data_IF_874463859610
#
_entry.id   IF_874463859610
#
_cell.length_a   1.000
_cell.length_b   1.000
_cell.length_c   1.000
_cell.angle_alpha   90.00
_cell.angle_beta   90.00
_cell.angle_gamma   90.00
#
_symmetry.space_group_name_H-M   'P 1'
#
loop_
_entity.id
_entity.type
_entity.pdbx_description
1 polymer ?
#
# COMPACT_ATOMS: atom_id res chain seq x y z
N UNK A 1 10.87 8.07 -32.48
CA UNK A 1 11.17 6.99 -31.11
C UNK A 1 10.10 6.25 -31.19
N UNK A 2 10.38 4.98 -31.06
CA UNK A 2 9.19 4.39 -31.37
C UNK A 2 9.05 4.21 -29.35
N UNK A 3 7.96 3.97 -29.21
CA UNK A 3 7.56 3.85 -28.14
C UNK A 3 7.86 2.31 -28.18
N UNK A 4 8.41 1.47 -26.69
CA UNK A 4 8.16 0.71 -26.60
C UNK A 4 7.19 -0.22 -26.37
N UNK A 5 6.60 -0.89 -26.89
CA UNK A 5 4.74 -1.26 -26.68
C UNK A 5 4.52 -2.34 -26.02
N UNK A 6 6.05 -2.81 -25.37
CA UNK A 6 6.11 -3.96 -24.47
C UNK A 6 5.89 -3.44 -23.39
N UNK A 7 7.37 -2.06 -23.14
CA UNK A 7 7.28 -1.29 -21.32
C UNK A 7 5.61 -0.57 -21.27
N UNK A 8 4.93 -0.10 -22.38
CA UNK A 8 3.79 0.47 -22.34
C UNK A 8 2.40 -0.64 -22.00
N UNK A 9 2.86 -1.95 -22.22
CA UNK A 9 1.42 -3.14 -22.21
C UNK A 9 2.04 -3.78 -20.50
N UNK A 10 3.68 -3.80 -20.40
CA UNK A 10 3.64 -3.79 -18.58
C UNK A 10 3.47 -2.52 -17.81
N UNK A 11 3.70 -1.61 -17.80
CA UNK A 11 3.13 -0.74 -17.39
C UNK A 11 1.55 -0.62 -17.22
N UNK A 12 1.04 -0.62 -18.11
CA UNK A 12 -0.77 -0.24 -18.61
C UNK A 12 -1.09 -1.30 -17.55
N UNK A 13 -0.56 -3.41 -17.81
CA UNK A 13 -1.17 -3.85 -16.90
C UNK A 13 -1.11 -3.99 -15.37
N UNK A 14 0.06 -3.58 -15.14
CA UNK A 14 0.58 -3.29 -14.22
C UNK A 14 -0.19 -2.43 -13.23
N UNK A 15 -0.30 -1.08 -13.96
CA UNK A 15 -1.26 -0.37 -13.02
C UNK A 15 -3.01 -0.55 -13.01
N UNK A 16 -3.15 -1.45 -13.59
CA UNK A 16 -4.73 -2.02 -14.52
C UNK A 16 -5.31 -3.25 -12.84
N UNK A 17 -3.83 -3.74 -13.03
CA UNK A 17 -4.02 -5.31 -12.05
C UNK A 17 -3.91 -4.27 -10.87
N UNK A 18 -3.00 -3.41 -10.25
CA UNK A 18 -3.12 -2.89 -9.16
C UNK A 18 -4.41 -2.07 -8.66
N UNK A 19 -4.95 -1.33 -9.53
CA UNK A 19 -6.14 -0.44 -9.15
C UNK A 19 -7.44 -1.94 -9.01
N UNK A 20 -7.31 -2.64 -9.73
CA UNK A 20 -8.43 -3.48 -9.43
C UNK A 20 -8.35 -4.44 -8.46
N UNK A 21 -7.12 -4.98 -8.41
CA UNK A 21 -6.80 -5.22 -6.68
C UNK A 21 -7.06 -4.61 -5.68
N UNK A 22 -6.66 -3.41 -5.62
CA UNK A 22 -6.80 -2.29 -4.36
C UNK A 22 -8.86 -2.31 -4.17
N UNK A 23 -9.29 -2.41 -5.16
CA UNK A 23 -10.76 -2.35 -5.34
C UNK A 23 -11.39 -3.40 -4.74
N UNK A 24 -11.00 -4.23 -5.44
CA UNK A 24 -11.32 -5.49 -4.86
C UNK A 24 -11.01 -5.95 -3.24
N UNK A 25 -10.21 -5.54 -2.97
CA UNK A 25 -9.41 -5.64 -1.77
C UNK A 25 -10.17 -5.02 -0.60
N UNK A 26 -10.83 -3.77 -0.99
CA UNK A 26 -10.89 -2.40 -0.61
C UNK A 26 -11.71 -3.26 1.12
N UNK A 27 -12.35 -3.64 0.56
CA UNK A 27 -13.31 -3.89 1.55
C UNK A 27 -13.23 -4.60 3.17
N UNK A 28 -11.69 -5.61 2.49
CA UNK A 28 -11.11 -5.95 3.56
C UNK A 28 -9.89 -5.25 4.43
N UNK A 29 -9.75 -4.09 3.73
CA UNK A 29 -9.13 -2.93 4.55
C UNK A 29 -9.73 -2.25 5.07
N UNK A 30 -11.12 -2.07 4.98
CA UNK A 30 -12.18 -1.33 5.70
C UNK A 30 -12.57 -1.90 7.31
N UNK A 31 -12.70 -3.36 7.02
CA UNK A 31 -12.77 -4.08 7.90
C UNK A 31 -11.69 -4.17 8.46
N UNK A 32 -10.49 -4.48 8.56
CA UNK A 32 -9.27 -4.38 9.18
C UNK A 32 -8.87 -3.10 9.95
N UNK A 33 -9.11 -1.88 9.26
CA UNK A 33 -8.85 -0.64 9.89
C UNK A 33 -9.72 -0.41 11.02
N UNK A 34 -11.71 -0.34 10.88
CA UNK A 34 -12.33 -0.26 11.53
C UNK A 34 -12.13 -1.67 12.84
N UNK A 35 -11.66 -2.67 12.64
CA UNK A 35 -11.32 -3.34 13.84
C UNK A 35 -9.54 -3.36 14.88
N UNK A 36 -9.51 -2.77 13.80
CA UNK A 36 -7.68 -1.93 14.52
C UNK A 36 -8.50 -1.08 15.62
N UNK A 37 -9.16 -0.11 15.44
CA UNK A 37 -9.40 1.05 16.30
C UNK A 37 -11.03 0.78 17.31
N UNK A 38 -11.16 0.00 17.24
CA UNK A 38 -12.31 -0.39 18.13
C UNK A 38 -11.93 -0.42 20.09
N UNK A 39 -10.85 -0.50 19.76
CA UNK A 39 -10.26 -0.92 21.54
C UNK A 39 -10.25 0.72 22.15
N UNK A 40 -10.60 1.43 21.35
CA UNK A 40 -10.48 2.65 21.86
C UNK A 40 -11.69 3.14 22.57
N UNK A 41 -12.84 2.04 22.85
CA UNK A 41 -14.42 2.74 23.58
C UNK A 41 -14.45 1.39 24.25
N UNK A 42 -15.38 1.96 25.50
CA UNK A 42 -15.07 1.96 26.82
C UNK A 42 -15.58 0.65 26.93
N UNK A 43 -14.49 -0.59 27.33
CA UNK A 43 -14.92 -1.79 28.04
C UNK A 43 -16.05 -3.35 27.30
N UNK A 44 -16.42 -2.43 26.47
CA UNK A 44 -17.27 -3.83 26.21
C UNK A 44 -16.85 -3.52 24.03
N UNK A 45 -16.00 -5.40 23.64
CA UNK A 45 -15.42 -5.41 22.63
C UNK A 45 -17.09 -5.57 21.54
N UNK A 46 -17.17 -4.76 20.79
CA UNK A 46 -18.46 -4.59 19.43
C UNK A 46 -18.23 -5.72 18.45
N UNK A 47 -16.48 -6.02 18.13
CA UNK A 47 -16.39 -7.06 17.46
C UNK A 47 -15.28 -8.14 18.27
N UNK A 48 -15.67 -9.02 17.83
CA UNK A 48 -14.99 -10.44 18.30
C UNK A 48 -14.25 -10.59 17.31
N UNK A 49 -14.66 -10.53 15.94
CA UNK A 49 -13.76 -10.92 14.46
C UNK A 49 -13.97 -10.04 13.90
N UNK A 50 -13.11 -10.14 12.70
CA UNK A 50 -12.97 -9.24 11.33
C UNK A 50 -14.87 -9.61 10.53
N UNK A 51 -14.75 -10.58 10.76
CA UNK A 51 -16.26 -11.00 10.17
C UNK A 51 -17.07 -10.45 10.75
N UNK A 52 -17.13 -9.79 11.51
CA UNK A 52 -18.53 -9.20 12.54
C UNK A 52 -18.42 -8.03 12.11
N UNK A 53 -17.66 -7.27 11.52
CA UNK A 53 -17.19 -6.04 10.81
C UNK A 53 -18.25 -6.03 9.49
N UNK A 54 -18.10 -6.86 8.97
CA UNK A 54 -18.32 -7.49 7.68
C UNK A 54 -19.40 -7.71 7.63
N UNK A 55 -20.10 -8.48 8.61
CA UNK A 55 -21.67 -8.76 8.51
C UNK A 55 -22.49 -7.76 9.44
N UNK A 56 -21.65 -6.89 10.26
CA UNK A 56 -23.03 -5.41 10.75
C UNK A 56 -22.83 -4.74 9.41
N UNK A 57 -21.95 -4.71 8.26
CA UNK A 57 -22.17 -4.21 7.17
C UNK A 57 -23.13 -4.48 6.21
N UNK A 58 -23.43 -5.76 6.31
CA UNK A 58 -24.61 -6.72 5.55
C UNK A 58 -25.83 -6.05 5.86
N UNK A 59 -25.73 -6.76 7.31
CA UNK A 59 -26.80 -6.54 7.94
C UNK A 59 -27.54 -5.26 8.13
N UNK A 60 -26.76 -4.17 8.20
CA UNK A 60 -27.50 -2.95 7.97
C UNK A 60 -27.32 -2.47 6.70
N UNK A 61 -27.37 -3.62 5.47
CA UNK A 61 -27.79 -2.59 4.25
C UNK A 61 -26.50 -1.50 3.56
N UNK A 62 -25.80 -1.55 4.40
CA UNK A 62 -24.96 -0.46 3.99
C UNK A 62 -23.03 -1.29 3.66
N UNK A 63 -23.08 -2.26 2.53
CA UNK A 63 -22.30 -2.66 2.12
C UNK A 63 -21.17 -1.59 1.14
N UNK A 64 -21.86 -0.67 0.89
CA UNK A 64 -21.27 0.62 -0.10
C UNK A 64 -20.46 1.28 0.90
N UNK A 65 -20.74 1.59 2.31
CA UNK A 65 -19.70 1.90 3.38
C UNK A 65 -18.62 1.68 3.49
N UNK A 66 -18.40 0.25 3.14
CA UNK A 66 -16.89 -0.58 3.17
C UNK A 66 -15.84 0.22 2.10
N UNK A 67 -16.66 1.09 1.43
CA UNK A 67 -15.73 1.62 -0.02
C UNK A 67 -15.45 3.42 0.44
N UNK A 68 -16.00 3.60 1.86
CA UNK A 68 -15.90 5.00 2.47
C UNK A 68 -13.88 5.20 2.21
N UNK A 69 -13.83 6.12 1.95
CA UNK A 69 -12.61 7.20 1.50
C UNK A 69 -11.72 6.01 0.49
N UNK A 70 -12.46 5.27 -0.37
CA UNK A 70 -11.61 4.87 -1.60
C UNK A 70 -10.90 5.95 -2.63
N UNK A 71 -12.05 6.65 -2.79
CA UNK A 71 -11.82 7.92 -4.12
C UNK A 71 -10.45 8.93 -3.25
N UNK A 72 -10.63 8.92 -2.01
CA UNK A 72 -9.54 9.42 -1.16
C UNK A 72 -7.99 8.85 -1.19
N UNK A 73 -8.21 7.91 -1.30
CA UNK A 73 -7.02 6.61 -0.89
C UNK A 73 -6.23 6.58 -2.27
N UNK A 74 -6.84 6.55 -3.37
CA UNK A 74 -6.69 6.38 -4.63
C UNK A 74 -5.85 7.73 -4.96
N UNK A 75 -6.75 8.97 -4.94
CA UNK A 75 -5.51 10.14 -5.14
C UNK A 75 -4.92 10.65 -4.23
N UNK A 76 -4.43 9.94 -3.13
CA UNK A 76 -3.80 9.97 -2.30
C UNK A 76 -2.58 9.16 -2.63
N UNK A 77 -2.65 7.45 -3.24
CA UNK A 77 -1.69 7.29 -3.92
C UNK A 77 -1.24 7.45 -5.09
N UNK A 78 -2.02 8.13 -5.27
CA UNK A 78 -1.52 8.97 -6.86
C UNK A 78 -0.36 10.52 -6.62
N UNK A 79 -0.88 10.96 -5.97
CA UNK A 79 -0.13 11.95 -5.29
C UNK A 79 1.41 11.18 -4.62
N UNK A 80 1.38 10.41 -3.97
CA UNK A 80 2.02 10.00 -3.15
C UNK A 80 3.78 9.33 -3.78
N UNK A 81 2.58 8.43 -5.50
CA UNK A 81 3.32 8.03 -6.74
C UNK A 81 4.58 9.42 -7.64
N UNK A 82 3.27 10.16 -7.57
CA UNK A 82 4.04 11.39 -8.29
C UNK A 82 5.36 11.98 -8.21
N UNK A 83 5.16 12.27 -6.00
CA UNK A 83 6.27 13.31 -5.47
C UNK A 83 7.28 11.87 -5.40
N UNK A 84 6.81 11.07 -5.19
CA UNK A 84 7.95 9.73 -4.70
C UNK A 84 9.11 9.65 -5.92
N UNK A 85 8.53 9.73 -7.54
CA UNK A 85 9.28 9.46 -8.58
C UNK A 85 10.20 10.20 -9.10
N UNK A 86 9.07 12.18 -8.91
CA UNK A 86 9.98 12.90 -8.87
C UNK A 86 10.59 13.51 -8.23
N UNK A 87 10.74 13.24 -7.21
CA UNK A 87 11.77 13.48 -5.92
C UNK A 87 13.00 12.75 -6.01
N UNK A 88 12.65 11.41 -6.57
CA UNK A 88 13.57 10.23 -6.56
C UNK A 88 14.83 10.99 -7.85
N UNK A 89 14.12 11.23 -8.85
CA UNK A 89 14.86 11.51 -10.01
C UNK A 89 15.18 12.94 -9.91
N UNK A 90 14.45 13.73 -9.06
CA UNK A 90 15.41 15.07 -8.96
C UNK A 90 16.68 14.94 -8.17
N UNK A 91 16.78 14.43 -6.91
CA UNK A 91 18.08 13.84 -6.11
C UNK A 91 19.21 13.30 -6.28
N UNK A 92 18.76 11.87 -7.54
CA UNK A 92 19.38 11.08 -8.58
C UNK A 92 20.10 12.15 -9.73
N UNK A 93 19.78 13.01 -10.12
CA UNK A 93 19.90 14.03 -10.97
C UNK A 93 20.98 14.91 -10.51
N UNK A 94 20.56 15.61 -9.16
CA UNK A 94 21.66 16.62 -8.13
C UNK A 94 22.72 15.83 -7.72
N UNK A 95 22.83 14.33 -7.08
CA UNK A 95 23.56 13.44 -6.81
C UNK A 95 24.71 13.61 -8.22
N UNK A 96 24.65 13.30 -9.20
CA UNK A 96 25.12 12.86 -10.71
C UNK A 96 25.54 13.86 -10.61
N UNK A 97 25.49 15.50 -11.03
CA UNK A 97 26.01 16.71 -11.46
C UNK A 97 26.88 16.97 -10.04
N UNK A 98 26.33 16.96 -8.81
CA UNK A 98 27.94 17.09 -7.78
C UNK A 98 28.76 16.04 -7.72
N UNK A 99 28.43 15.01 -7.80
CA UNK A 99 29.82 13.88 -7.49
C UNK A 99 30.24 13.80 -9.04
N UNK A 100 30.25 14.05 -9.93
CA UNK A 100 30.71 13.50 -11.59
C UNK A 100 31.11 12.12 -11.56
N UNK A 101 30.24 11.51 -10.89
CA UNK A 101 30.05 9.87 -11.07
C UNK A 101 29.28 9.40 -12.28
N UNK A 102 29.15 8.41 -13.27
CA UNK A 102 28.39 8.41 -13.97
C UNK A 102 27.55 7.18 -13.71
N UNK A 103 27.23 6.91 -12.34
CA UNK A 103 26.75 5.45 -12.18
C UNK A 103 26.31 5.85 -10.03
N UNK A 104 25.26 4.94 -10.11
CA UNK A 104 24.97 5.38 -8.65
C UNK A 104 25.00 4.46 -7.95
N UNK A 105 25.92 3.82 -6.68
CA UNK A 105 26.28 3.11 -6.28
C UNK A 105 25.02 2.43 -4.90
N UNK A 106 25.05 1.41 -4.68
CA UNK A 106 23.77 1.11 -3.71
C UNK A 106 23.40 2.10 -2.90
N UNK A 107 24.44 2.38 -1.85
CA UNK A 107 24.13 3.06 -0.61
C UNK A 107 24.03 4.05 -0.84
N UNK A 108 24.50 5.50 -2.19
CA UNK A 108 24.19 6.43 -2.52
C UNK A 108 22.49 6.40 -3.02
N UNK A 109 21.99 4.83 -3.89
CA UNK A 109 20.72 4.76 -4.45
C UNK A 109 20.01 4.53 -3.18
N UNK A 110 20.31 4.17 -1.77
CA UNK A 110 18.94 3.61 -0.48
C UNK A 110 19.27 5.17 -0.09
N UNK A 111 19.98 6.08 -0.21
CA UNK A 111 19.63 7.47 0.68
C UNK A 111 18.70 8.61 -0.14
N UNK A 112 19.17 8.23 -1.46
CA UNK A 112 17.94 9.34 -2.68
C UNK A 112 16.63 8.14 -2.28
N UNK A 113 16.38 7.33 -2.31
CA UNK A 113 15.37 6.28 -1.69
C UNK A 113 14.78 7.26 -0.85
N UNK A 114 15.44 6.80 0.13
CA UNK A 114 14.64 7.66 1.66
C UNK A 114 14.72 8.86 1.46
N UNK A 115 15.37 10.00 1.05
CA UNK A 115 15.20 11.17 0.95
C UNK A 115 13.95 11.68 0.06
N UNK A 116 13.75 10.98 -0.90
CA UNK A 116 12.50 10.83 -1.49
C UNK A 116 11.30 10.16 -0.79
N UNK A 117 11.09 9.04 -0.16
CA UNK A 117 10.27 8.92 1.02
C UNK A 117 10.14 9.21 1.35
N UNK A 118 11.05 10.08 2.61
CA UNK A 118 10.37 11.05 2.96
C UNK A 118 9.55 12.47 2.15
N UNK A 119 10.34 12.88 1.62
CA UNK A 119 9.60 13.69 0.85
C UNK A 119 8.16 13.54 0.57
N UNK A 120 7.62 12.26 0.30
CA UNK A 120 6.75 11.54 -0.06
C UNK A 120 5.09 11.26 1.18
N UNK A 121 6.25 10.96 2.04
CA UNK A 121 5.46 11.04 3.51
C UNK A 121 4.94 12.50 3.92
N UNK A 122 5.96 13.26 4.03
CA UNK A 122 5.41 14.73 4.32
C UNK A 122 4.25 15.20 3.79
N UNK A 123 4.21 15.08 2.67
CA UNK A 123 3.42 15.96 1.43
C UNK A 123 2.31 14.80 1.52
N UNK A 124 2.23 13.93 1.66
CA UNK A 124 0.82 12.69 1.57
C UNK A 124 0.14 12.89 3.23
N UNK A 125 0.67 13.54 4.00
CA UNK A 125 0.25 12.77 5.21
C UNK A 125 -1.02 13.37 5.80
N UNK A 126 -1.46 14.71 5.12
CA UNK A 126 -2.79 14.86 5.17
C UNK A 126 -4.08 14.16 4.41
N UNK A 127 -3.55 14.00 3.59
CA UNK A 127 -4.55 12.98 2.87
C UNK A 127 -4.86 11.59 3.39
N UNK A 128 -3.34 11.09 3.73
CA UNK A 128 -3.28 9.43 4.66
C UNK A 128 -4.27 10.05 6.02
N UNK A 129 -4.09 10.70 6.62
CA UNK A 129 -4.90 11.13 7.73
C UNK A 129 -6.59 11.49 7.45
N UNK A 130 -6.93 11.71 6.28
CA UNK A 130 -8.12 11.98 5.61
C UNK A 130 -8.92 10.90 5.44
N UNK A 131 -7.75 9.90 4.62
CA UNK A 131 -8.62 8.29 4.31
C UNK A 131 -8.63 7.48 5.61
N UNK A 132 -7.88 8.00 6.57
CA UNK A 132 -7.87 6.88 7.55
C UNK A 132 -9.16 7.20 8.68
N UNK A 133 -9.48 8.84 8.61
CA UNK A 133 -10.91 8.95 9.32
C UNK A 133 -11.65 8.34 8.65
N UNK A 134 -11.87 8.74 7.56
CA UNK A 134 -13.05 8.35 6.26
C UNK A 134 -13.04 6.85 6.77
N UNK A 135 -12.07 6.22 6.62
CA UNK A 135 -12.32 4.63 6.79
C UNK A 135 -12.92 4.01 8.12
N UNK A 136 -11.98 4.55 8.83
CA UNK A 136 -12.81 4.59 10.74
C UNK A 136 -14.30 4.71 11.13
N UNK A 137 -14.77 6.20 10.16
CA UNK A 137 -15.87 6.56 10.33
C UNK A 137 -17.39 5.44 10.61
N UNK A 138 -18.36 6.06 11.36
CA UNK A 138 -19.37 5.15 11.20
C UNK A 138 -19.80 4.63 9.97
N UNK A 139 -20.58 3.65 9.89
CA UNK A 139 -20.85 3.20 8.37
C UNK A 139 -22.07 4.13 8.32
N UNK A 140 -22.25 4.23 6.78
CA UNK A 140 -22.96 5.71 6.08
C UNK A 140 -22.50 7.10 6.73
N UNK A 141 -21.80 7.53 7.51
CA UNK A 141 -21.83 8.67 7.96
C UNK A 141 -20.22 9.49 7.93
N UNK A 142 -19.43 8.75 7.13
CA UNK A 142 -18.21 9.29 6.34
C UNK A 142 -18.59 10.29 5.90
N UNK A 143 -17.86 11.79 6.43
CA UNK A 143 -17.55 12.64 5.78
C UNK A 143 -16.80 12.92 4.41
N UNK A 144 -17.11 13.78 3.47
CA UNK A 144 -16.36 14.15 2.12
C UNK A 144 -14.60 14.42 2.62
N UNK A 145 -14.39 14.39 1.57
CA UNK A 145 -12.66 14.75 1.85
C UNK A 145 -12.16 16.12 1.81
N UNK A 146 -13.31 17.17 1.23
CA UNK A 146 -13.17 18.29 1.85
C UNK A 146 -13.24 18.48 3.07
N UNK A 147 -14.08 18.23 3.52
CA UNK A 147 -14.67 18.46 5.05
C UNK A 147 -13.87 18.16 5.82
N UNK A 148 -13.29 16.51 5.81
CA UNK A 148 -12.76 16.26 6.77
C UNK A 148 -11.51 16.77 6.93
N UNK A 149 -11.06 17.20 5.56
CA UNK A 149 -9.50 18.28 5.89
C UNK A 149 -9.47 19.74 6.05
N UNK A 150 -10.84 20.14 6.66
CA UNK A 150 -11.22 21.71 6.87
C UNK A 150 -11.68 21.26 8.33
N UNK A 151 -12.06 20.53 8.62
CA UNK A 151 -12.79 19.93 10.14
C UNK A 151 -11.42 20.15 11.26
N UNK A 152 -10.22 20.08 11.29
CA UNK A 152 -9.10 20.16 11.94
C UNK A 152 -8.18 20.91 11.66
N UNK A 153 -7.31 21.06 12.93
CA UNK A 153 -6.43 21.70 12.66
C UNK A 153 -5.44 21.32 11.90
N UNK A 154 -4.36 22.12 11.25
CA UNK A 154 -3.14 21.57 10.77
C UNK A 154 -2.46 20.74 11.46
N UNK A 155 -2.30 20.92 12.56
CA UNK A 155 -1.22 19.59 13.23
C UNK A 155 -2.07 18.15 13.39
N UNK A 156 -3.78 18.08 13.12
CA UNK A 156 -4.28 17.27 13.29
C UNK A 156 -4.02 16.59 11.78
N UNK A 157 -4.08 17.08 10.99
CA UNK A 157 -3.55 16.78 9.67
C UNK A 157 -2.56 15.51 9.33
N UNK A 158 -1.46 16.25 10.06
CA UNK A 158 -0.47 15.42 10.11
C UNK A 158 0.03 14.41 11.28
N UNK A 159 -0.93 14.21 11.63
CA UNK A 159 -1.16 12.94 13.13
C UNK A 159 -0.45 11.87 12.45
N UNK A 160 0.46 11.08 13.01
CA UNK A 160 1.07 10.05 12.71
C UNK A 160 2.00 10.08 11.78
N UNK A 161 2.78 11.13 11.46
CA UNK A 161 3.90 11.35 10.46
C UNK A 161 4.97 10.73 11.10
N UNK A 162 5.47 10.56 12.65
CA UNK A 162 6.70 10.27 12.94
C UNK A 162 6.69 8.71 12.55
N UNK A 163 5.29 7.60 12.88
CA UNK A 163 5.16 6.67 12.43
C UNK A 163 5.77 6.18 11.06
N UNK A 164 4.54 6.71 10.43
CA UNK A 164 4.85 7.65 8.96
C UNK A 164 6.27 7.05 7.85
N UNK A 165 7.10 7.66 8.88
CA UNK A 165 8.45 8.26 8.21
C UNK A 165 8.85 7.06 8.63
N UNK A 166 8.46 6.09 10.45
CA UNK A 166 9.41 4.53 10.17
C UNK A 166 8.60 3.69 9.43
N UNK A 167 7.55 3.92 8.81
CA UNK A 167 7.23 3.22 8.17
C UNK A 167 7.81 2.99 6.67
N UNK A 168 8.73 4.21 6.17
CA UNK A 168 9.10 4.06 5.05
C UNK A 168 10.54 3.28 5.38
N UNK A 169 10.80 2.78 6.20
CA UNK A 169 11.44 1.20 6.29
C UNK A 169 11.26 -0.12 6.14
N UNK A 170 9.96 0.12 5.85
CA UNK A 170 8.69 -1.39 5.32
C UNK A 170 9.54 -1.93 4.26
N UNK A 171 9.79 -1.11 2.86
CA UNK A 171 10.08 -1.44 1.74
C UNK A 171 11.93 -2.24 1.95
N UNK A 172 12.62 -1.14 2.65
CA UNK A 172 13.76 -2.00 2.48
C UNK A 172 13.92 -3.07 3.18
N UNK A 173 13.44 -3.60 4.52
CA UNK A 173 12.91 -4.75 5.42
C UNK A 173 13.11 -5.89 4.26
N UNK A 174 11.74 -5.39 3.51
CA UNK A 174 11.08 -6.57 2.48
C UNK A 174 12.41 -6.86 1.19
N UNK A 175 12.86 -5.89 0.87
CA UNK A 175 14.16 -6.14 -0.16
C UNK A 175 14.93 -6.65 0.54
N UNK A 176 15.68 -6.65 1.59
CA UNK A 176 16.66 -6.69 1.84
C UNK A 176 16.18 -8.55 2.48
N UNK A 177 15.14 -8.81 3.08
CA UNK A 177 14.82 -10.58 3.26
C UNK A 177 14.53 -10.84 1.79
N UNK A 178 13.72 -10.18 1.27
CA UNK A 178 14.00 -10.71 -0.59
C UNK A 178 15.24 -11.21 -0.91
N UNK A 179 15.72 -10.52 -1.23
CA UNK A 179 17.57 -10.67 -1.63
C UNK A 179 18.17 -11.53 -0.84
N UNK A 180 18.18 -11.74 0.31
CA UNK A 180 18.51 -12.73 1.35
C UNK A 180 17.94 -14.53 0.76
N UNK A 181 16.73 -14.60 0.84
CA UNK A 181 16.05 -15.30 0.54
C UNK A 181 16.39 -16.01 -0.99
N UNK A 182 16.32 -15.21 -2.01
CA UNK A 182 16.17 -14.97 -2.94
C UNK A 182 17.92 -15.95 -3.79
N UNK A 183 19.44 -15.24 -2.92
CA UNK A 183 20.78 -15.33 -3.00
C UNK A 183 20.21 -16.77 -2.66
N UNK A 184 19.56 -17.39 -1.11
CA UNK A 184 19.98 -18.64 -0.73
C UNK A 184 19.43 -19.43 -1.50
N UNK A 185 18.28 -19.55 -2.32
CA UNK A 185 17.98 -20.32 -2.93
C UNK A 185 18.49 -20.36 -4.84
N UNK A 186 18.61 -19.50 -5.02
CA UNK A 186 19.97 -19.68 -5.97
C UNK A 186 21.18 -20.65 -5.59
N UNK A 187 22.13 -20.10 -4.89
CA UNK A 187 23.21 -21.37 -4.08
C UNK A 187 22.88 -22.33 -3.62
N UNK A 188 21.65 -22.83 -3.55
CA UNK A 188 21.08 -24.36 -3.22
C UNK A 188 21.03 -24.63 -4.78
N UNK A 189 20.63 -24.27 -5.87
CA UNK A 189 20.00 -24.63 -7.05
C UNK A 189 21.89 -24.76 -7.95
N UNK A 190 21.79 -24.03 -7.30
CA UNK A 190 23.73 -24.39 -8.22
C UNK A 190 24.66 -25.31 -7.67
N UNK A 191 23.58 -25.82 -6.35
CA UNK A 191 24.42 -26.71 -5.70
C UNK A 191 24.05 -28.42 -6.20
N UNK A 192 22.72 -28.47 -6.73
CA UNK A 192 22.00 -28.93 -7.18
C UNK A 192 22.09 -29.62 -8.43
N UNK A 193 22.60 -28.63 -9.32
CA UNK A 193 22.64 -28.35 -10.20
C UNK A 193 23.93 -29.13 -10.99
N UNK A 194 24.48 -30.33 -11.06
CA UNK A 194 25.59 -30.85 -12.12
C UNK A 194 25.83 -30.20 -13.25
N UNK A 195 27.11 -29.94 -13.57
CA UNK A 195 27.74 -29.33 -14.77
C UNK A 195 26.65 -29.25 -16.54
N UNK A 196 25.92 -27.90 -16.68
CA UNK A 196 25.10 -27.92 -17.70
C UNK A 196 24.10 -27.57 -18.06
N UNK A 197 23.10 -26.55 -17.27
CA UNK A 197 22.42 -26.15 -17.67
C UNK A 197 22.32 -24.38 -17.22
N UNK A 198 21.85 -23.77 -18.87
CA UNK A 198 21.14 -22.41 -18.56
C UNK A 198 20.69 -21.21 -17.49
N UNK A 199 21.10 -19.99 -17.30
CA UNK A 199 21.06 -19.46 -16.27
C UNK A 199 19.52 -19.69 -15.36
N UNK A 200 19.36 -19.83 -14.21
CA UNK A 200 18.36 -20.19 -13.59
C UNK A 200 17.66 -18.80 -13.06
N UNK A 201 16.93 -18.34 -13.93
CA UNK A 201 15.64 -17.51 -13.71
C UNK A 201 14.67 -18.18 -12.76
N UNK A 202 14.46 -18.18 -11.95
CA UNK A 202 13.86 -18.32 -10.75
C UNK A 202 12.31 -18.27 -11.32
N UNK A 203 11.38 -19.60 -10.99
CA UNK A 203 9.84 -19.61 -12.04
C UNK A 203 9.59 -18.32 -10.86
N UNK A 204 8.57 -17.80 -11.84
CA UNK A 204 7.33 -16.81 -11.57
C UNK A 204 7.14 -16.98 -10.33
N UNK A 205 6.40 -18.00 -9.85
CA UNK A 205 5.47 -18.12 -8.86
C UNK A 205 6.17 -18.21 -7.71
N UNK A 206 8.02 -19.02 -7.67
CA UNK A 206 8.95 -18.91 -6.79
C UNK A 206 9.54 -17.93 -6.64
N UNK A 207 9.16 -16.63 -7.00
CA UNK A 207 9.60 -15.18 -6.98
C UNK A 207 8.17 -14.52 -6.53
N UNK A 208 7.50 -14.74 -7.05
CA UNK A 208 6.28 -14.48 -5.73
C UNK A 208 5.99 -15.11 -4.33
N UNK A 209 6.40 -16.41 -4.61
CA UNK A 209 6.08 -16.76 -2.69
C UNK A 209 7.44 -16.18 -2.24
N UNK A 210 8.66 -15.62 -2.41
CA UNK A 210 9.59 -15.32 -1.86
C UNK A 210 9.11 -13.79 -1.59
N UNK A 211 8.55 -13.25 -2.86
CA UNK A 211 8.22 -11.54 -2.03
C UNK A 211 7.05 -11.57 -0.78
N UNK A 212 6.23 -12.50 -0.87
CA UNK A 212 4.88 -12.89 -0.02
C UNK A 212 5.26 -13.44 1.24
N UNK A 213 6.25 -13.97 1.45
CA UNK A 213 7.34 -14.02 2.47
C UNK A 213 7.97 -13.09 3.02
N UNK A 214 8.80 -12.22 2.25
CA UNK A 214 9.41 -10.93 2.45
C UNK A 214 8.46 -10.16 2.52
N UNK A 215 7.64 -9.88 1.97
CA UNK A 215 6.49 -8.88 2.94
C UNK A 215 5.64 -9.40 3.90
N UNK A 216 5.59 -10.60 4.37
CA UNK A 216 4.85 -11.10 5.57
C UNK A 216 5.97 -10.66 6.86
N UNK A 217 7.17 -11.22 6.56
CA UNK A 217 7.95 -11.12 7.57
C UNK A 217 8.15 -9.17 7.85
N UNK A 218 8.74 -8.77 6.85
CA UNK A 218 8.65 -6.91 6.85
C UNK A 218 7.56 -6.56 7.49
N UNK A 219 6.44 -7.01 7.53
CA UNK A 219 5.13 -6.62 7.91
C UNK A 219 4.89 -7.15 9.70
N UNK A 220 5.31 -8.13 9.83
CA UNK A 220 5.01 -8.59 11.19
C UNK A 220 6.09 -7.85 11.94
N UNK A 221 7.36 -7.61 11.71
CA UNK A 221 8.33 -6.59 12.10
C UNK A 221 7.75 -5.22 12.44
N UNK A 222 7.17 -4.74 11.63
CA UNK A 222 6.67 -3.10 11.59
C UNK A 222 5.09 -2.67 11.86
N UNK A 223 4.31 -4.14 12.13
CA UNK A 223 2.56 -4.22 12.07
C UNK A 223 2.99 -3.21 13.82
N UNK A 224 3.19 -3.62 14.98
CA UNK A 224 2.99 -2.54 15.81
C UNK A 224 3.33 -0.90 15.67
N UNK A 225 3.74 -0.60 14.90
CA UNK A 225 3.96 0.89 14.15
C UNK A 225 3.16 0.50 13.67
N UNK A 226 2.60 -0.09 12.41
CA UNK A 226 1.22 0.28 11.77
C UNK A 226 0.26 0.03 12.60
N UNK A 227 0.01 -0.39 13.63
CA UNK A 227 -1.27 -0.33 14.30
C UNK A 227 -1.05 0.81 15.40
N UNK A 228 -0.48 1.50 15.66
CA UNK A 228 0.06 2.66 16.65
C UNK A 228 -0.40 3.80 15.36
N UNK A 229 0.09 4.10 14.26
CA UNK A 229 -0.86 4.76 12.96
C UNK A 229 -1.94 5.09 12.93
N UNK A 230 -2.88 3.58 12.51
CA UNK A 230 -3.85 3.56 12.12
C UNK A 230 -4.76 3.89 13.60
N UNK A 231 -4.59 4.05 14.79
CA UNK A 231 -5.12 4.49 16.09
C UNK A 231 -4.94 5.98 16.42
N UNK A 232 -3.70 6.24 15.64
CA UNK A 232 -3.65 7.48 16.17
C UNK A 232 -4.36 8.30 14.83
N UNK A 233 -4.80 7.86 13.22
CA UNK A 233 -5.31 8.94 12.51
C UNK A 233 -6.97 8.38 12.42
N UNK A 234 -7.72 7.62 13.32
CA UNK A 234 -8.72 7.16 13.62
C UNK A 234 -9.77 8.42 13.77
N UNK A 235 -10.53 8.58 13.13
CA UNK A 235 -12.14 9.41 13.75
C UNK A 235 -12.37 8.96 14.95
N UNK A 236 -12.73 9.93 15.98
CA UNK A 236 -12.68 9.63 17.42
C UNK A 236 -14.56 9.47 17.29
N UNK A 237 -15.61 8.64 18.03
CA UNK A 237 -16.69 8.33 18.11
C UNK A 237 -17.80 8.98 18.38
N UNK A 238 -17.37 10.34 18.78
CA UNK A 238 -18.06 11.57 19.47
C UNK A 238 -18.55 12.21 18.57
N UNK A 239 -18.16 12.45 17.21
CA UNK A 239 -17.91 13.73 16.82
C UNK A 239 -19.78 13.72 15.94
N UNK A 240 -20.78 12.73 16.43
CA UNK A 240 -21.81 13.16 15.22
C UNK A 240 -22.90 13.45 16.48
N UNK A 241 -22.77 13.00 18.06
CA UNK A 241 -23.93 12.54 18.90
C UNK A 241 -23.91 13.70 20.10
N UNK A 242 -23.33 14.86 20.04
CA UNK A 242 -23.71 15.90 20.98
C UNK A 242 -23.00 17.16 20.21
N UNK A 243 -23.54 18.01 19.46
CA UNK A 243 -23.47 19.16 18.51
C UNK A 243 -23.36 20.26 20.18
N UNK A 244 -23.73 19.66 21.51
CA UNK A 244 -23.97 20.47 22.54
C UNK A 244 -22.38 20.76 23.28
N UNK A 245 -21.39 19.85 23.18
CA UNK A 245 -20.00 19.91 23.49
C UNK A 245 -18.99 20.47 23.05
N UNK A 246 -19.18 21.78 22.76
CA UNK A 246 -18.39 22.67 21.85
C UNK A 246 -17.23 22.89 22.97
N UNK A 247 -16.03 22.78 22.77
CA UNK A 247 -14.65 23.10 23.61
C UNK A 247 -14.44 22.56 24.93
N UNK A 248 -13.91 21.09 24.84
CA UNK A 248 -13.09 20.13 25.23
C UNK A 248 -11.89 20.26 24.46
N UNK A 249 -10.49 21.28 24.49
CA UNK A 249 -9.38 20.16 23.70
C UNK A 249 -9.27 18.87 24.11
N UNK A 250 -9.99 17.87 23.41
CA UNK A 250 -9.28 16.48 23.78
C UNK A 250 -7.29 16.50 23.65
N UNK A 251 -6.78 15.81 24.77
CA UNK A 251 -6.02 15.38 24.90
C UNK A 251 -4.80 14.73 23.59
N UNK A 252 -4.20 15.33 22.93
CA UNK A 252 -3.20 15.17 21.78
C UNK A 252 -2.56 13.74 22.21
N UNK A 253 -3.35 12.56 20.36
CA UNK A 253 -2.95 11.24 21.32
C UNK A 253 -1.49 11.15 20.61
N UNK A 254 -0.46 11.13 21.14
CA UNK A 254 0.46 11.06 21.35
C UNK A 254 1.03 10.31 20.96
N UNK A 255 2.31 9.74 20.21
CA UNK A 255 2.68 8.32 19.33
C UNK A 255 2.98 7.50 20.96
N UNK A 256 3.72 8.19 21.86
CA UNK A 256 3.89 7.33 23.49
C UNK A 256 2.81 6.88 23.94
N UNK A 257 1.32 7.87 23.92
CA UNK A 257 0.20 7.97 24.62
C UNK A 257 -0.49 6.26 24.38
N UNK A 258 -0.83 6.68 22.78
CA UNK A 258 -1.20 5.76 21.91
C UNK A 258 -0.67 4.09 22.09
N UNK A 259 0.68 3.99 22.46
CA UNK A 259 1.35 3.05 22.70
C UNK A 259 1.44 2.37 24.02
N UNK A 260 1.52 3.56 24.95
CA UNK A 260 1.48 2.69 26.44
C UNK A 260 0.35 2.56 26.73
N UNK A 261 -1.08 2.97 26.11
CA UNK A 261 -2.62 3.01 26.27
C UNK A 261 -2.33 1.04 26.09
N UNK A 262 -2.06 0.58 24.50
CA UNK A 262 -2.51 -0.55 23.79
C UNK A 262 -1.68 -1.69 25.08
N UNK A 263 -0.50 -1.25 24.96
CA UNK A 263 0.49 -1.79 26.32
C UNK A 263 -0.47 -2.25 27.65
N UNK A 264 -0.92 -0.81 28.05
CA UNK A 264 -1.49 -1.06 29.72
C UNK A 264 -3.15 -2.04 29.77
N UNK A 265 -3.99 -1.69 28.43
CA UNK A 265 -5.13 -2.46 27.90
C UNK A 265 -4.92 -3.86 28.01
N UNK A 266 -4.34 -3.93 26.49
CA UNK A 266 -4.10 -5.10 25.84
C UNK A 266 -3.00 -5.73 26.09
N UNK A 267 -1.62 -5.14 26.15
CA UNK A 267 -0.43 -5.66 26.29
C UNK A 267 0.17 -6.61 24.74
N UNK A 268 1.04 -7.04 24.84
CA UNK A 268 1.98 -7.82 23.99
C UNK A 268 0.88 -7.77 22.39
N UNK A 269 -0.07 -9.41 22.97
CA UNK A 269 -0.68 -9.29 21.60
C UNK A 269 -1.96 -8.23 21.29
N UNK A 270 -1.99 -7.19 22.02
CA UNK A 270 -2.90 -5.93 21.22
C UNK A 270 -2.29 -5.54 20.22
N UNK A 271 -1.00 -5.46 20.16
CA UNK A 271 -0.07 -4.76 19.13
C UNK A 271 0.04 -5.31 17.86
N UNK A 272 -0.62 -6.68 18.00
CA UNK A 272 -0.79 -7.76 16.35
C UNK A 272 -1.70 -8.31 15.93
N UNK A 273 -3.03 -7.34 16.92
CA UNK A 273 -4.87 -7.43 16.58
C UNK A 273 -4.97 -7.23 15.14
N UNK A 274 -5.36 -8.06 14.46
CA UNK A 274 -5.48 -7.79 12.63
C UNK A 274 -4.68 -7.82 11.83
N UNK A 275 -3.73 -8.74 12.68
CA UNK A 275 -2.15 -9.12 11.56
C UNK A 275 -2.77 -10.26 10.61
N UNK A 276 -3.78 -10.73 11.01
CA UNK A 276 -4.13 -12.31 10.11
C UNK A 276 -4.62 -12.00 8.73
N UNK A 277 -5.56 -10.14 9.33
CA UNK A 277 -6.13 -9.64 7.90
C UNK A 277 -5.05 -8.83 6.93
N UNK A 278 -4.21 -8.26 7.40
CA UNK A 278 -3.12 -7.99 6.81
C UNK A 278 -2.43 -8.78 6.33
N UNK A 279 -1.68 -9.59 6.49
CA UNK A 279 -1.30 -11.02 5.92
C UNK A 279 -1.55 -11.25 4.49
N UNK A 280 -3.23 -11.86 4.68
CA UNK A 280 -4.52 -12.42 4.39
C UNK A 280 -4.51 -11.34 3.12
N UNK A 281 -4.53 -9.92 3.12
CA UNK A 281 -4.76 -8.96 2.22
C UNK A 281 -3.38 -8.86 1.27
N UNK A 282 -2.36 -9.04 1.75
CA UNK A 282 -0.88 -8.81 0.99
C UNK A 282 -0.78 -9.92 0.19
N UNK A 283 -1.20 -11.00 1.00
CA UNK A 283 -1.05 -11.95 0.02
C UNK A 283 -1.78 -12.20 -1.19
N UNK A 284 -3.00 -12.07 -0.98
CA UNK A 284 -4.22 -12.33 -1.78
C UNK A 284 -4.25 -10.55 -3.02
N UNK A 285 -3.62 -9.61 -2.68
CA UNK A 285 -2.97 -8.61 -3.25
C UNK A 285 -1.49 -8.69 -4.53
N UNK A 286 -0.96 -9.45 -3.50
CA UNK A 286 0.15 -10.34 -4.20
C UNK A 286 -0.23 -10.82 -5.44
N UNK A 287 -1.66 -11.86 -5.34
CA UNK A 287 -1.80 -13.31 -6.29
C UNK A 287 -3.17 -12.22 -6.87
N UNK A 288 -3.49 -11.65 -7.05
CA UNK A 288 -4.33 -10.77 -7.94
C UNK A 288 -3.77 -9.68 -8.80
N UNK A 289 -2.65 -9.13 -8.22
CA UNK A 289 -1.77 -8.39 -9.02
C UNK A 289 -1.43 -8.95 -10.19
N UNK A 290 -0.33 -10.31 -10.09
CA UNK A 290 -0.05 -11.41 -10.80
C UNK A 290 -1.04 -12.12 -11.87
N UNK A 291 -2.16 -12.75 -11.47
CA UNK A 291 -3.30 -12.43 -12.03
C UNK A 291 -4.17 -12.06 -13.58
N UNK A 292 -4.16 -10.67 -12.87
CA UNK A 292 -4.34 -10.00 -13.62
C UNK A 292 -3.47 -9.16 -14.67
N UNK A 293 -2.39 -8.81 -14.12
CA UNK A 293 -1.37 -9.10 -15.13
C UNK A 293 -0.76 -9.89 -16.54
N UNK A 294 -0.94 -11.40 -15.91
CA UNK A 294 -0.78 -12.66 -16.75
C UNK A 294 -2.06 -12.28 -17.87
N UNK A 295 -2.89 -11.96 -17.39
CA UNK A 295 -4.03 -11.97 -18.27
C UNK A 295 -4.24 -10.90 -18.84
N UNK A 296 -3.85 -9.18 -18.45
CA UNK A 296 -3.54 -8.24 -19.41
C UNK A 296 -2.97 -8.93 -20.12
N UNK A 297 -1.50 -9.07 -20.20
CA UNK A 297 -0.18 -8.81 -20.81
C UNK A 297 -0.73 -10.10 -21.82
N UNK A 298 -1.70 -11.09 -21.74
CA UNK A 298 -1.83 -12.11 -23.17
C UNK A 298 -2.50 -11.66 -23.41
N UNK A 299 -4.16 -11.12 -23.17
CA UNK A 299 -4.98 -10.21 -24.16
C UNK A 299 -3.95 -8.87 -25.05
N UNK A 300 -2.94 -8.54 -24.15
CA UNK A 300 -2.13 -7.17 -25.03
C UNK A 300 -1.17 -8.08 -25.79
N UNK A 301 -0.65 -8.72 -25.92
CA UNK A 301 0.17 -9.46 -27.17
C UNK A 301 -0.95 -9.82 -28.21
N UNK A 302 -2.07 -10.22 -27.81
CA UNK A 302 -3.03 -11.02 -28.58
C UNK A 302 -3.27 -9.97 -29.82
N UNK A 303 -3.70 -8.64 -29.19
CA UNK A 303 -4.03 -7.42 -29.59
C UNK A 303 -2.68 -6.73 -30.55
N UNK A 304 -2.13 -6.88 -29.97
CA UNK A 304 -0.50 -6.61 -30.74
C UNK A 304 -0.17 -7.27 -32.40
N UNK A 305 -0.56 -9.06 -31.83
CA UNK A 305 -0.35 -9.26 -32.75
C UNK A 305 -1.58 -9.27 -34.26
N UNK A 306 -2.75 -8.95 -33.28
CA UNK A 306 -4.21 -8.86 -34.73
C UNK A 306 -3.59 -7.78 -35.29
N UNK A 307 -3.27 -6.27 -34.10
CA UNK A 307 -2.60 -4.94 -35.42
C UNK A 307 -1.92 -5.32 -36.31
N UNK A 308 -0.54 -6.35 -35.65
CA UNK A 308 0.25 -6.40 -36.63
C UNK A 308 0.01 -7.04 -38.01
N UNK A 309 -0.85 -7.60 -38.20
CA UNK A 309 -1.30 -8.91 -39.26
C UNK A 309 -2.44 -8.00 -40.25
N UNK A 310 -3.05 -7.02 -38.89
CA UNK A 310 -3.85 -5.76 -39.67
C UNK A 310 -3.06 -4.95 -40.66
N UNK A 311 -1.75 -4.69 -40.19
CA UNK A 311 -0.96 -3.13 -40.80
C UNK A 311 -0.07 -4.23 -41.93
N UNK A 312 0.02 -5.39 -41.99
CA UNK A 312 1.18 -5.97 -43.04
C UNK A 312 -0.12 -6.09 -43.67
N UNK A 313 -1.30 -6.64 -43.97
CA UNK A 313 -2.46 -7.24 -44.57
C UNK A 313 -3.26 -5.60 -45.59
N UNK A 314 -2.89 -4.77 -44.59
CA UNK A 314 -3.31 -2.90 -45.37
C UNK A 314 -1.86 -2.87 -46.27
N UNK A 315 -0.62 -2.82 -45.72
CA UNK A 315 0.33 -3.09 -46.46
C UNK A 315 0.58 -3.82 -48.28
N UNK A 316 0.24 -4.61 -47.79
CA UNK A 316 -0.14 -5.82 -49.02
C UNK A 316 -0.52 -5.33 -50.03
N UNK A 317 -2.25 -4.92 -49.42
CA UNK A 317 -3.13 -4.14 -50.26
C UNK A 317 -2.66 -2.63 -51.18
N UNK A 318 -1.52 -2.27 -50.62
CA UNK A 318 -1.12 -0.97 -50.86
C UNK A 318 0.05 -1.31 -52.12
N UNK A 319 0.51 -2.33 -52.17
CA UNK A 319 1.92 -2.78 -53.07
C UNK A 319 1.44 -3.53 -54.54
N UNK A 320 -0.57 -3.26 -54.53
CA UNK A 320 -0.75 -4.61 -55.56
C UNK A 320 -1.75 -3.56 -56.26
N UNK A 321 -2.11 -2.19 -56.00
CA UNK A 321 -2.35 -1.37 -56.29
C UNK A 321 -1.57 -0.44 -56.97
#
# INVERSE_FOLDING_TARGET
>A
MAVDLESLSEATSGALGSLLSTTILYPLDTCKTKYQVEVQDHGQRKYRNLSDVLWEAISNRQVLSLYQGLGTKNLQSFIAQFVYFYGYSYFKRLYLEKSGFKSIGTKANLILAAAAGTSTAIVTQPLDTASSRMQTSAYGKSKGLWKTLTEGTLSDAFDGLGISLLLTSNPAIQFTVFDQLKQRLLKQKLKEADHDSSPVVLSAFTAFLVGAISKSVATILTYPAIRCKVMIQASDPDEDDDKTKRAQRKPRKTVSSVFCNIWKKEGIPGFFKGIEAQITKTVLSSALLLMIKEKISATTWVLILAIQRYLLLTRGKLKKA
#
